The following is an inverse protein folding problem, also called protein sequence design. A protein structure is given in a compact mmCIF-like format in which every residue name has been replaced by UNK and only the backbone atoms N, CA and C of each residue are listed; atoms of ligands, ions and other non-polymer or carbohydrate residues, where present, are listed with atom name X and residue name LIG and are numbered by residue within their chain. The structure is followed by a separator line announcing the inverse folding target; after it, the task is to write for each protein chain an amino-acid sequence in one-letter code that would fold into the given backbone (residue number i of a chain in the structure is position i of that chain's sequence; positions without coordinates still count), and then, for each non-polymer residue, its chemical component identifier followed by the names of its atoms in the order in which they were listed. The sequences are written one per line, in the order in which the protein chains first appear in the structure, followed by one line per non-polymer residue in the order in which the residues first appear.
data_IF_168307614872
#
_entry.id   IF_168307614872
#
_cell.length_a   1.000
_cell.length_b   1.000
_cell.length_c   1.000
_cell.angle_alpha   90.00
_cell.angle_beta   90.00
_cell.angle_gamma   90.00
#
_symmetry.space_group_name_H-M   'P 1'
#
loop_
_entity.id
_entity.type
_entity.pdbx_description
1 polymer ?
#
# COMPACT_ATOMS: atom_id res chain seq x y z
N UNK A 1 -2.59 25.60 0.58
CA UNK A 1 -2.69 26.43 0.70
C UNK A 1 -1.57 26.22 1.85
N UNK A 2 0.09 27.49 1.93
CA UNK A 2 0.54 27.04 2.95
C UNK A 2 -0.06 27.58 4.25
N UNK A 3 0.79 27.01 5.37
CA UNK A 3 0.34 27.44 6.76
C UNK A 3 -1.20 27.00 7.12
N UNK A 4 -1.93 26.52 6.45
CA UNK A 4 -3.28 25.74 7.06
C UNK A 4 -2.83 25.17 8.25
N UNK A 5 -1.67 24.27 8.03
CA UNK A 5 -1.83 23.14 9.33
C UNK A 5 -0.62 24.01 10.23
N UNK A 6 -0.57 25.28 10.40
CA UNK A 6 0.67 25.49 11.23
C UNK A 6 0.03 26.47 12.45
N UNK A 7 0.41 26.68 13.45
CA UNK A 7 -0.31 27.33 14.88
C UNK A 7 -0.94 28.46 14.74
N UNK A 8 -1.83 28.92 15.60
CA UNK A 8 -2.14 30.61 14.73
C UNK A 8 -1.25 31.82 15.23
N UNK A 9 -0.37 31.28 16.34
CA UNK A 9 0.60 31.98 16.66
C UNK A 9 1.78 32.05 16.30
N UNK A 10 2.12 31.16 15.30
CA UNK A 10 3.07 31.19 14.30
C UNK A 10 2.52 31.88 13.73
N UNK A 11 1.28 32.71 12.73
CA UNK A 11 0.60 32.80 11.84
C UNK A 11 -0.11 31.93 10.97
N UNK A 12 -0.36 30.74 11.35
CA UNK A 12 -0.60 29.83 10.86
C UNK A 12 -2.69 29.79 10.85
N UNK A 13 -3.28 28.86 10.22
CA UNK A 13 -4.42 28.76 10.49
C UNK A 13 -4.94 28.04 11.61
N UNK A 14 -4.21 27.15 12.29
CA UNK A 14 -4.24 26.21 13.32
C UNK A 14 -5.32 25.26 13.14
N UNK A 15 -4.97 24.61 11.85
CA UNK A 15 -5.25 22.93 11.72
C UNK A 15 -4.56 22.29 11.73
N UNK A 16 -4.57 20.81 12.90
CA UNK A 16 -2.92 20.03 12.87
C UNK A 16 -2.70 19.55 11.77
N UNK A 17 -4.26 19.07 10.55
CA UNK A 17 -3.51 18.02 9.62
C UNK A 17 -4.60 18.42 8.30
N UNK A 18 -3.78 18.33 7.31
CA UNK A 18 -4.54 18.08 6.38
C UNK A 18 -4.62 17.08 5.21
N UNK A 19 -5.80 16.77 4.43
CA UNK A 19 -5.93 15.45 3.29
C UNK A 19 -4.80 15.80 2.32
N UNK A 20 -4.21 14.67 1.73
CA UNK A 20 -3.04 14.22 1.38
C UNK A 20 -4.12 13.92 -0.22
N UNK A 21 -4.75 14.66 -0.78
CA UNK A 21 -5.66 14.24 -2.00
C UNK A 21 -5.06 14.04 -3.17
N UNK A 22 -3.90 14.18 -3.32
CA UNK A 22 -2.99 14.23 -4.77
C UNK A 22 -2.65 12.45 -4.55
N UNK A 23 -2.55 12.07 -3.72
CA UNK A 23 -2.23 10.73 -3.71
C UNK A 23 -3.33 9.71 -4.37
N UNK A 24 -4.59 10.01 -3.77
CA UNK A 24 -5.85 9.22 -4.74
C UNK A 24 -5.88 9.20 -6.12
N UNK A 25 -5.29 10.88 -6.43
CA UNK A 25 -5.28 10.80 -8.18
C UNK A 25 -4.25 10.12 -8.65
N UNK A 26 -2.97 10.35 -8.21
CA UNK A 26 -2.17 9.37 -8.43
C UNK A 26 -2.50 8.09 -8.78
N UNK A 27 -3.11 7.63 -7.97
CA UNK A 27 -3.53 5.93 -8.15
C UNK A 27 -4.58 5.49 -9.06
N UNK A 28 -5.35 6.27 -9.33
CA UNK A 28 -6.42 6.15 -10.20
C UNK A 28 -5.35 6.57 -11.36
N UNK A 29 -4.81 7.39 -11.84
CA UNK A 29 -4.12 8.11 -12.96
C UNK A 29 -3.25 6.54 -13.48
N UNK A 30 -2.66 6.00 -12.22
CA UNK A 30 -1.97 4.53 -12.87
C UNK A 30 -2.51 3.77 -13.58
N UNK A 31 -3.64 3.34 -12.67
CA UNK A 31 -4.44 1.85 -12.96
C UNK A 31 -5.73 2.49 -14.36
N UNK A 32 -5.58 3.32 -14.49
CA UNK A 32 -6.53 3.96 -15.86
C UNK A 32 -5.89 4.33 -17.03
N UNK A 33 -4.59 4.75 -16.63
CA UNK A 33 -4.08 5.16 -18.23
C UNK A 33 -2.19 4.76 -18.34
N UNK A 34 -2.05 3.84 -17.44
CA UNK A 34 -0.80 2.73 -18.03
C UNK A 34 -0.51 1.36 -17.10
N UNK A 35 0.00 0.70 -18.29
CA UNK A 35 0.40 -1.17 -17.90
C UNK A 35 1.38 -0.35 -16.85
N UNK A 36 1.67 -1.78 -16.16
CA UNK A 36 2.22 -1.91 -15.09
C UNK A 36 3.74 -1.83 -15.32
N UNK A 37 4.16 -2.28 -16.44
CA UNK A 37 5.59 -2.04 -16.70
C UNK A 37 5.50 -0.14 -17.08
N UNK A 38 4.84 0.71 -17.27
CA UNK A 38 5.08 1.97 -17.29
C UNK A 38 4.82 2.73 -16.10
N UNK A 39 4.97 2.00 -14.60
CA UNK A 39 4.69 2.58 -13.89
C UNK A 39 6.12 3.28 -13.45
N UNK A 40 6.00 4.53 -12.94
CA UNK A 40 6.89 5.58 -12.58
C UNK A 40 7.49 5.28 -11.21
N UNK A 41 8.54 4.57 -10.82
CA UNK A 41 8.70 4.55 -9.19
C UNK A 41 9.32 5.93 -8.68
N UNK A 42 10.05 6.44 -9.39
CA UNK A 42 10.05 7.82 -8.86
C UNK A 42 9.50 8.93 -8.80
N UNK A 43 8.45 8.62 -9.56
CA UNK A 43 7.03 10.12 -9.66
C UNK A 43 6.04 9.29 -8.30
N UNK A 44 5.95 8.01 -8.14
CA UNK A 44 5.17 7.07 -7.32
C UNK A 44 5.94 7.92 -5.78
N UNK A 45 6.70 7.51 -5.45
CA UNK A 45 7.57 8.00 -4.41
C UNK A 45 7.76 9.59 -4.19
N UNK A 46 7.56 10.48 -5.73
CA UNK A 46 7.52 11.75 -5.34
C UNK A 46 6.35 12.43 -5.15
N UNK A 47 5.11 11.85 -5.69
CA UNK A 47 4.10 12.15 -5.11
C UNK A 47 3.31 11.47 -3.63
N UNK A 48 4.14 10.51 -3.10
CA UNK A 48 4.09 9.77 -1.65
C UNK A 48 4.71 11.15 -0.60
N UNK A 49 5.71 11.55 -0.72
CA UNK A 49 6.97 12.68 -0.43
C UNK A 49 6.69 13.71 -0.62
N UNK A 50 6.15 14.64 -1.94
CA UNK A 50 6.49 15.69 -1.66
C UNK A 50 4.62 16.20 -1.28
N UNK A 51 5.34 16.59 0.47
CA UNK A 51 4.64 17.10 1.47
C UNK A 51 5.46 18.32 2.26
N UNK A 52 5.16 19.42 2.48
CA UNK A 52 5.58 20.71 3.11
C UNK A 52 5.96 19.88 5.09
N UNK A 53 7.45 20.22 5.13
CA UNK A 53 7.91 20.06 5.96
C UNK A 53 6.99 20.90 6.83
N UNK A 54 7.02 20.50 8.45
CA UNK A 54 6.27 20.42 9.37
C UNK A 54 4.74 20.87 9.46
N UNK A 55 4.01 20.67 8.49
CA UNK A 55 2.32 20.08 8.09
C UNK A 55 2.09 19.03 7.84
N UNK A 56 1.41 18.56 8.81
CA UNK A 56 1.32 16.82 8.91
C UNK A 56 -0.17 16.79 7.50
N UNK A 57 0.16 15.86 6.99
CA UNK A 57 -0.63 15.30 6.05
C UNK A 57 -1.52 13.54 6.78
N UNK A 58 -3.02 14.11 5.96
CA UNK A 58 -3.19 12.46 6.26
C UNK A 58 -3.50 11.89 5.15
N UNK A 59 -2.66 10.67 5.09
CA UNK A 59 -2.67 9.77 3.39
C UNK A 59 -3.81 8.84 3.64
N UNK A 60 -4.15 8.42 2.41
CA UNK A 60 -5.50 7.60 1.85
C UNK A 60 -5.27 7.31 0.51
N UNK A 61 -5.17 5.96 0.31
CA UNK A 61 -4.83 5.52 -1.28
C UNK A 61 -6.55 5.69 -2.49
N UNK A 62 -7.51 5.70 -1.28
CA UNK A 62 -8.73 5.74 -2.67
C UNK A 62 -9.40 6.25 -0.83
N UNK A 63 -10.28 7.37 -1.89
CA UNK A 63 -11.28 8.11 -1.06
C UNK A 63 -13.37 8.03 -1.05
N UNK A 64 -14.04 8.51 -0.60
CA UNK A 64 -15.40 8.48 -0.53
C UNK A 64 -15.80 8.51 -2.14
N UNK A 65 -15.42 9.60 -2.70
CA UNK A 65 -15.89 10.10 -3.68
C UNK A 65 -15.75 8.81 -4.95
N UNK A 66 -14.50 8.33 -4.94
CA UNK A 66 -14.32 7.00 -5.74
C UNK A 66 -15.16 5.87 -5.64
N UNK A 67 -15.59 5.73 -4.19
CA UNK A 67 -16.55 4.95 -4.13
C UNK A 67 -18.22 4.88 -4.85
N UNK A 68 -18.43 6.25 -5.20
CA UNK A 68 -19.45 6.27 -5.55
C UNK A 68 -19.86 5.27 -6.76
N UNK A 69 -21.36 5.88 -7.64
CA UNK A 69 -21.54 5.69 -8.57
C UNK A 69 -20.83 6.72 -9.48
N UNK A 70 -20.10 5.94 -10.67
CA UNK A 70 -19.52 6.77 -12.23
C UNK A 70 -17.95 6.91 -11.65
N UNK A 71 -17.53 6.30 -10.79
CA UNK A 71 -16.13 6.40 -10.49
C UNK A 71 -15.67 4.35 -10.10
N UNK A 72 -14.35 3.86 -9.71
CA UNK A 72 -14.28 2.70 -9.52
C UNK A 72 -12.76 2.85 -8.45
N UNK A 73 -13.63 2.00 -7.02
CA UNK A 73 -12.69 1.88 -6.45
C UNK A 73 -11.08 0.99 -6.83
N UNK A 74 -9.68 1.06 -5.86
CA UNK A 74 -8.76 0.61 -6.38
C UNK A 74 -9.11 -1.06 -6.75
N UNK A 75 -10.10 -1.63 -5.76
CA UNK A 75 -10.31 -2.72 -6.12
C UNK A 75 -11.06 -3.39 -7.61
N UNK A 76 -12.01 -2.50 -7.84
CA UNK A 76 -12.82 -2.11 -9.18
C UNK A 76 -11.90 -1.98 -10.28
N UNK A 77 -10.83 -1.19 -10.38
CA UNK A 77 -9.74 -0.55 -10.60
C UNK A 77 -8.79 -2.40 -11.44
N UNK A 78 -8.76 -3.17 -9.94
CA UNK A 78 -7.78 -4.28 -10.66
C UNK A 78 -8.35 -4.96 -10.99
N UNK A 79 -9.46 -6.05 -10.83
CA UNK A 79 -10.21 -6.60 -10.98
C UNK A 79 -11.40 -6.60 -11.57
N UNK A 80 -11.81 -5.75 -11.75
CA UNK A 80 -13.56 -5.25 -12.47
C UNK A 80 -14.17 -6.37 -12.64
N UNK A 81 -14.76 -7.08 -13.30
CA UNK A 81 -15.93 -8.00 -13.42
C UNK A 81 -15.48 -9.39 -12.67
N UNK A 82 -14.28 -9.59 -12.99
CA UNK A 82 -13.13 -11.09 -12.43
C UNK A 82 -14.05 -11.08 -10.97
N UNK A 83 -13.59 -10.42 -10.13
CA UNK A 83 -14.48 -9.84 -8.91
C UNK A 83 -15.73 -10.86 -8.62
N UNK A 84 -16.29 -11.52 -9.43
CA UNK A 84 -17.26 -11.33 -8.98
C UNK A 84 -17.50 -13.23 -9.50
N UNK A 85 -16.70 -13.62 -9.84
CA UNK A 85 -16.13 -15.22 -10.47
C UNK A 85 -15.03 -15.83 -9.52
N UNK A 86 -14.55 -15.10 -9.35
CA UNK A 86 -12.89 -15.54 -9.10
C UNK A 86 -12.44 -15.57 -7.56
N UNK A 87 -13.64 -14.76 -6.95
CA UNK A 87 -13.29 -14.20 -5.49
C UNK A 87 -13.34 -15.19 -4.37
N UNK A 88 -13.74 -16.72 -5.21
CA UNK A 88 -14.26 -17.82 -4.13
C UNK A 88 -12.69 -18.48 -4.11
N UNK A 89 -12.48 -19.11 -3.39
CA UNK A 89 -11.41 -20.12 -2.36
C UNK A 89 -11.78 -21.81 -3.55
N UNK A 90 -12.34 -21.50 -3.90
CA UNK A 90 -12.65 -22.39 -5.24
C UNK A 90 -12.46 -22.37 -6.28
N UNK A 91 -13.08 -21.18 -6.62
CA UNK A 91 -12.83 -20.92 -8.17
C UNK A 91 -11.35 -21.31 -8.70
N UNK A 92 -11.59 -21.15 -9.90
CA UNK A 92 -10.33 -21.56 -10.85
C UNK A 92 -9.38 -20.23 -10.73
N UNK A 93 -7.60 -20.43 -10.61
CA UNK A 93 -7.24 -19.69 -10.51
C UNK A 93 -6.81 -18.73 -11.69
N UNK A 94 -6.93 -17.00 -11.64
CA UNK A 94 -7.28 -15.74 -11.89
C UNK A 94 -5.84 -14.64 -11.75
N UNK A 95 -4.52 -15.09 -13.02
CA UNK A 95 -4.17 -14.02 -12.45
C UNK A 95 -4.49 -12.45 -12.77
N UNK A 96 -5.20 -12.12 -13.22
CA UNK A 96 -5.80 -10.58 -13.13
C UNK A 96 -6.51 -10.82 -10.86
N UNK A 97 -6.83 -11.25 -10.71
CA UNK A 97 -7.01 -12.00 -9.14
C UNK A 97 -5.73 -11.87 -8.12
N UNK A 98 -4.87 -12.31 -9.04
CA UNK A 98 -3.69 -12.39 -8.33
C UNK A 98 -3.20 -11.31 -8.29
N UNK A 99 -3.05 -10.57 -9.27
CA UNK A 99 -2.92 -9.42 -9.49
C UNK A 99 -3.14 -8.20 -8.96
N UNK A 100 -4.39 -8.41 -8.41
CA UNK A 100 -5.58 -7.18 -7.91
C UNK A 100 -4.97 -7.89 -6.41
N UNK A 101 -5.39 -8.46 -6.43
CA UNK A 101 -4.77 -9.16 -4.54
C UNK A 101 -3.57 -8.34 -4.04
N UNK A 102 -2.84 -8.68 -5.13
CA UNK A 102 -1.54 -8.38 -4.57
C UNK A 102 -1.08 -6.87 -4.83
N UNK A 103 -1.24 -6.25 -6.07
CA UNK A 103 -1.27 -4.55 -5.78
C UNK A 103 -2.37 -4.00 -5.07
N UNK A 104 -3.42 -4.50 -4.80
CA UNK A 104 -4.53 -3.34 -3.49
C UNK A 104 -3.68 -3.37 -2.48
N UNK A 105 -2.86 -4.66 -1.60
CA UNK A 105 -2.16 -4.80 -0.87
C UNK A 105 -0.97 -3.72 -1.32
N UNK A 106 -0.62 -3.87 -2.06
CA UNK A 106 1.38 -3.00 -2.26
C UNK A 106 0.65 -1.24 -1.58
N UNK A 107 -0.29 -0.83 -2.58
CA UNK A 107 -0.51 0.45 -3.03
C UNK A 107 -1.11 1.19 -1.47
N UNK A 108 -1.83 0.27 -0.87
CA UNK A 108 -2.33 0.28 0.71
C UNK A 108 -0.81 1.06 1.56
N UNK A 109 -0.14 -0.20 1.62
CA UNK A 109 0.80 -0.22 2.02
C UNK A 109 2.09 0.93 1.62
N UNK A 110 2.51 1.14 0.73
CA UNK A 110 3.42 1.94 0.28
C UNK A 110 2.78 3.22 0.63
N UNK A 111 1.63 3.89 0.09
CA UNK A 111 0.56 4.63 0.49
C UNK A 111 0.73 5.18 2.27
N UNK A 112 0.33 3.94 3.21
CA UNK A 112 0.33 3.96 4.29
C UNK A 112 1.76 4.71 5.36
N UNK A 113 2.90 3.23 4.46
CA UNK A 113 4.19 3.83 5.35
C UNK A 113 4.83 4.95 4.88
N UNK A 114 4.50 5.65 3.52
CA UNK A 114 5.29 6.57 2.85
C UNK A 114 4.38 8.20 2.92
N UNK A 115 3.25 8.21 2.60
CA UNK A 115 2.42 9.05 1.98
C UNK A 115 2.19 10.40 3.39
N UNK A 116 2.19 10.10 4.79
CA UNK A 116 1.87 11.03 5.76
C UNK A 116 2.56 10.64 7.01
N UNK A 117 2.06 11.31 7.48
CA UNK A 117 2.19 11.29 9.14
C UNK A 117 0.63 11.12 9.53
N UNK A 118 -0.49 10.83 8.97
CA UNK A 118 -1.80 9.63 9.34
C UNK A 118 -2.49 8.95 8.28
N UNK A 119 -2.90 8.02 8.68
CA UNK A 119 -3.77 7.23 7.81
C UNK A 119 -5.05 7.19 7.67
N UNK A 120 -5.59 7.29 6.32
CA UNK A 120 -7.48 7.19 6.78
C UNK A 120 -7.68 6.14 5.52
N UNK A 121 -8.82 5.34 5.57
CA UNK A 121 -9.49 4.20 4.92
C UNK A 121 -10.98 4.72 5.13
N UNK A 122 -11.43 4.58 4.19
CA UNK A 122 -12.89 4.51 4.11
C UNK A 122 -13.75 3.02 3.62
N UNK A 123 -14.89 3.10 4.31
CA UNK A 123 -15.43 1.37 5.08
C UNK A 123 -15.92 0.86 3.46
N UNK A 124 -15.00 -0.33 4.15
CA UNK A 124 -15.21 -1.45 3.03
C UNK A 124 -13.48 -1.19 1.98
N UNK A 125 -13.08 -0.57 1.81
CA UNK A 125 -11.85 -0.57 0.74
C UNK A 125 -10.51 -1.34 1.55
N UNK A 126 -10.67 -1.80 2.96
CA UNK A 126 -9.87 -2.40 3.27
C UNK A 126 -9.67 -4.01 3.03
N UNK A 127 -10.90 -4.59 2.79
CA UNK A 127 -11.09 -5.44 2.01
C UNK A 127 -11.66 -5.35 0.56
N UNK A 128 -11.17 -4.47 -0.16
CA UNK A 128 -11.71 -4.47 -1.29
C UNK A 128 -13.06 -4.66 -1.87
N UNK A 129 -14.03 -3.99 -0.59
CA UNK A 129 -15.04 -3.75 -1.38
C UNK A 129 -15.72 -4.42 -2.62
N UNK A 130 -16.72 -4.82 -3.26
CA UNK A 130 -17.04 -4.74 -4.98
C UNK A 130 -18.12 -3.93 -4.70
N UNK A 131 -18.46 -3.48 -6.55
CA UNK A 131 -18.96 -2.99 -6.62
C UNK A 131 -18.97 -1.32 -6.79
N UNK A 132 -19.78 -0.30 -6.20
CA UNK A 132 -20.17 1.17 -6.07
C UNK A 132 -20.97 1.64 -4.97
N UNK A 133 -21.20 2.49 -3.95
CA UNK A 133 -22.20 3.04 -3.53
C UNK A 133 -22.71 4.11 -4.16
N UNK A 134 -24.05 4.00 -4.47
CA UNK A 134 -24.84 4.76 -5.01
C UNK A 134 -26.45 4.76 -3.62
N UNK A 135 -26.64 5.99 -3.83
CA UNK A 135 -27.59 6.68 -2.79
C UNK A 135 -29.29 6.55 -3.27
N UNK A 136 -30.45 6.12 -2.70
CA UNK A 136 -31.64 6.52 -3.01
C UNK A 136 -31.71 7.88 -4.15
N UNK A 137 -31.75 8.05 -5.30
CA UNK A 137 -32.87 9.08 -5.94
C UNK A 137 -33.05 8.86 -7.13
N UNK A 138 -33.72 9.86 -7.79
CA UNK A 138 -34.56 9.74 -9.07
C UNK A 138 -34.31 9.20 -10.19
N UNK A 139 -33.19 9.38 -10.44
CA UNK A 139 -32.36 8.20 -11.66
C UNK A 139 -31.60 6.82 -10.95
N UNK A 140 -32.19 6.09 -10.07
CA UNK A 140 -32.10 4.54 -9.63
C UNK A 140 -33.54 4.36 -9.41
N UNK A 141 -34.66 5.09 -9.01
CA UNK A 141 -35.61 4.49 -8.77
C UNK A 141 -35.95 4.56 -7.17
N UNK A 142 -35.57 5.75 -6.71
CA UNK A 142 -34.71 5.57 -5.27
C UNK A 142 -34.59 4.40 -4.11
N UNK A 143 -33.25 3.75 -5.42
CA UNK A 143 -32.72 2.25 -4.92
C UNK A 143 -32.15 2.43 -3.82
N UNK A 144 -32.32 1.52 -2.58
CA UNK A 144 -31.16 1.11 -1.54
C UNK A 144 -30.47 -0.21 -1.69
N UNK A 145 -30.08 -0.31 -3.24
CA UNK A 145 -29.33 -1.68 -3.55
C UNK A 145 -27.76 -1.36 -3.00
N UNK A 146 -27.50 -0.27 -3.66
CA UNK A 146 -26.15 0.14 -3.43
C UNK A 146 -26.14 0.94 -2.33
N UNK A 147 -26.59 1.25 -1.76
CA UNK A 147 -26.47 1.87 -0.37
C UNK A 147 -26.31 0.88 0.96
N UNK A 148 -25.45 0.28 0.75
CA UNK A 148 -24.91 -0.99 2.11
C UNK A 148 -23.85 -0.63 1.90
N UNK A 149 -22.98 -1.87 3.09
CA UNK A 149 -21.93 -2.52 2.74
C UNK A 149 -22.51 -4.16 3.37
N UNK A 150 -21.30 -4.89 2.04
CA UNK A 150 -21.47 -6.24 2.48
C UNK A 150 -20.62 -6.93 3.29
N UNK A 151 -20.38 -6.38 4.55
CA UNK A 151 -19.82 -7.14 5.50
C UNK A 151 -19.74 -8.68 5.41
N UNK A 152 -20.91 -9.58 5.53
CA UNK A 152 -20.41 -11.21 5.29
C UNK A 152 -19.48 -11.57 4.42
N UNK A 153 -19.34 -10.54 3.08
CA UNK A 153 -18.46 -11.08 2.43
C UNK A 153 -16.74 -11.40 3.30
N UNK A 154 -16.59 -10.65 4.17
CA UNK A 154 -14.75 -11.14 4.93
C UNK A 154 -14.81 -12.00 5.41
N UNK A 155 -16.34 -12.16 6.28
CA UNK A 155 -16.59 -12.84 7.32
C UNK A 155 -16.72 -14.55 6.34
N UNK A 156 -17.05 -15.12 5.05
CA UNK A 156 -17.06 -15.87 4.78
C UNK A 156 -15.94 -16.35 4.16
N UNK A 157 -15.51 -17.88 4.88
CA UNK A 157 -14.20 -18.21 4.85
C UNK A 157 -13.50 -18.88 3.13
N UNK A 158 -15.01 -19.08 2.20
CA UNK A 158 -14.61 -19.21 1.01
C UNK A 158 -14.42 -18.38 0.31
N UNK A 159 -14.20 -17.20 0.51
CA UNK A 159 -13.86 -15.88 -0.13
C UNK A 159 -12.60 -15.38 0.40
N UNK A 160 -11.86 -14.77 -0.69
CA UNK A 160 -10.87 -13.99 -0.94
C UNK A 160 -10.90 -12.53 0.16
N UNK A 161 -11.83 -11.92 0.06
CA UNK A 161 -12.01 -10.45 0.61
C UNK A 161 -11.43 -10.68 2.16
N UNK A 162 -11.29 -11.68 2.85
CA UNK A 162 -10.04 -12.14 4.06
C UNK A 162 -9.08 -11.69 3.91
N UNK A 163 -8.49 -11.73 3.03
CA UNK A 163 -7.02 -11.94 2.43
C UNK A 163 -6.48 -10.29 2.68
N UNK A 164 -7.46 -9.65 1.42
CA UNK A 164 -7.27 -7.76 2.09
C UNK A 164 -7.64 -7.55 3.08
N UNK A 165 -8.50 -8.00 3.98
CA UNK A 165 -8.89 -7.57 5.35
C UNK A 165 -7.59 -7.70 6.51
N UNK A 166 -7.25 -9.42 6.56
CA UNK A 166 -5.97 -9.55 7.28
C UNK A 166 -4.61 -8.79 7.05
N UNK A 167 -4.70 -8.56 5.73
CA UNK A 167 -3.90 -7.55 5.54
C UNK A 167 -3.64 -6.51 6.05
N UNK A 168 -4.85 -5.95 5.84
CA UNK A 168 -5.37 -3.88 6.46
C UNK A 168 -4.53 -4.67 7.79
N UNK A 169 -5.36 -5.19 8.72
CA UNK A 169 -5.27 -5.49 10.63
C UNK A 169 -4.06 -5.59 10.76
N UNK A 170 -2.81 -6.35 10.10
CA UNK A 170 -1.27 -6.61 10.37
C UNK A 170 -1.23 -5.73 9.84
N UNK A 171 -1.04 -4.52 8.87
CA UNK A 171 -0.63 -3.69 8.67
C UNK A 171 -0.61 -1.74 9.71
N UNK A 172 -2.29 -2.06 10.29
CA UNK A 172 -2.25 -1.51 11.34
C UNK A 172 -1.76 -1.50 12.72
N UNK A 173 -1.66 -3.10 12.86
CA UNK A 173 -1.16 -3.16 14.52
C UNK A 173 0.89 -3.57 14.27
N UNK A 174 0.73 -3.41 12.84
CA UNK A 174 2.74 -3.28 12.66
C UNK A 174 3.10 -1.54 12.80
N UNK A 175 1.71 -0.93 12.65
CA UNK A 175 2.12 0.97 12.72
C UNK A 175 2.27 0.86 14.37
N UNK A 176 1.00 0.43 15.14
CA UNK A 176 1.13 0.42 16.10
C UNK A 176 2.17 -0.02 17.31
N UNK A 177 2.91 -0.64 16.68
CA UNK A 177 4.26 -1.57 16.95
C UNK A 177 5.41 -0.56 16.74
N UNK A 178 5.72 -0.07 15.90
CA UNK A 178 6.78 0.43 14.81
C UNK A 178 6.57 2.25 15.03
N UNK A 179 5.39 2.71 15.12
CA UNK A 179 5.07 4.13 15.13
C UNK A 179 5.83 5.23 13.63
N UNK A 180 5.96 4.65 12.75
CA UNK A 180 6.19 5.00 11.53
C UNK A 180 5.35 6.56 11.13
N UNK A 181 4.05 6.41 11.36
CA UNK A 181 3.43 7.86 10.76
C UNK A 181 3.51 8.81 12.04
N UNK A 182 4.07 8.77 13.10
CA UNK A 182 4.74 9.62 14.06
C UNK A 182 6.10 10.05 13.65
N UNK A 183 6.58 9.07 12.90
CA UNK A 183 8.08 9.26 12.98
C UNK A 183 8.71 10.16 11.67
N UNK A 184 9.70 10.78 11.30
CA UNK A 184 10.20 11.90 10.18
C UNK A 184 9.83 10.99 9.24
N UNK A 185 10.25 11.90 8.16
CA UNK A 185 9.46 11.80 6.81
C UNK A 185 11.14 10.38 6.37
N UNK A 186 10.54 9.04 5.49
CA UNK A 186 11.08 8.26 5.10
C UNK A 186 12.69 8.38 3.81
N UNK A 187 13.65 7.70 4.76
CA UNK A 187 14.69 7.59 3.86
C UNK A 187 14.61 6.93 2.87
N UNK A 188 14.32 7.38 1.54
CA UNK A 188 14.16 6.39 0.23
C UNK A 188 15.60 6.11 -0.46
N UNK A 189 16.08 4.94 -0.27
CA UNK A 189 17.20 4.39 -1.10
C UNK A 189 17.28 4.09 -2.34
N UNK A 190 15.80 3.56 -2.68
CA UNK A 190 16.05 3.03 -4.05
C UNK A 190 14.80 3.26 -4.58
N UNK A 191 14.58 3.96 -6.07
CA UNK A 191 13.36 3.86 -6.69
C UNK A 191 13.81 3.53 -8.24
N UNK A 192 14.26 2.40 -7.92
CA UNK A 192 14.12 1.78 -9.55
C UNK A 192 13.53 1.37 -10.64
N UNK A 193 13.70 2.17 -11.67
CA UNK A 193 12.53 2.02 -12.61
C UNK A 193 12.19 0.54 -13.96
N UNK A 194 13.85 -0.05 -14.16
CA UNK A 194 13.51 -1.13 -14.81
C UNK A 194 13.19 -2.77 -13.97
N UNK A 195 14.01 -2.42 -12.84
CA UNK A 195 13.41 -3.76 -11.76
C UNK A 195 12.29 -3.02 -10.93
N UNK A 196 11.81 -2.11 -11.37
CA UNK A 196 10.34 -1.28 -10.53
C UNK A 196 10.48 -1.55 -8.88
N UNK A 197 11.59 -1.56 -8.25
CA UNK A 197 11.69 -1.79 -7.23
C UNK A 197 12.02 -0.82 -6.36
N UNK A 198 10.96 -0.50 -4.85
CA UNK A 198 11.37 0.65 -4.16
C UNK A 198 11.57 0.36 -3.04
N UNK A 199 12.64 0.87 -2.26
CA UNK A 199 13.23 0.58 -0.74
C UNK A 199 13.48 1.54 -0.09
N UNK A 200 12.79 1.60 1.45
CA UNK A 200 13.59 2.97 2.43
C UNK A 200 13.13 2.41 3.59
N UNK A 201 13.72 3.78 4.27
CA UNK A 201 13.88 3.13 5.76
C UNK A 201 12.96 4.22 6.66
N UNK A 202 11.93 3.85 7.63
CA UNK A 202 11.23 5.07 8.27
C UNK A 202 11.04 3.81 9.59
N UNK A 203 11.23 4.87 10.70
CA UNK A 203 11.00 4.68 12.17
C UNK A 203 12.00 3.12 12.49
N UNK A 204 13.44 2.87 11.72
CA UNK A 204 14.31 2.11 11.72
C UNK A 204 13.80 0.97 11.39
N UNK A 205 12.00 0.43 10.61
CA UNK A 205 11.48 -0.18 9.45
C UNK A 205 12.41 0.09 8.26
N UNK A 206 12.77 -1.08 7.75
CA UNK A 206 13.40 -1.28 6.32
C UNK A 206 11.92 -1.81 4.95
N UNK A 207 11.23 -1.08 4.25
CA UNK A 207 10.19 -1.42 3.51
C UNK A 207 10.65 -1.68 1.92
N UNK A 208 10.42 -2.57 1.72
CA UNK A 208 10.83 -3.27 0.22
C UNK A 208 9.28 -3.85 -0.88
N UNK A 209 9.84 -2.87 -1.97
CA UNK A 209 8.49 -3.18 -2.72
C UNK A 209 8.83 -3.73 -4.16
N UNK A 210 8.39 -4.67 -4.83
CA UNK A 210 8.91 -5.02 -6.16
C UNK A 210 7.44 -4.59 -6.94
N UNK A 211 7.34 -3.75 -6.95
CA UNK A 211 5.93 -3.81 -8.38
C UNK A 211 6.44 -4.41 -9.90
N UNK A 212 7.30 -4.89 -10.12
CA UNK A 212 7.64 -5.46 -11.77
C UNK A 212 6.36 -6.41 -11.46
N UNK A 213 5.76 -6.51 -12.65
CA UNK A 213 4.65 -7.68 -12.67
C UNK A 213 4.98 -8.92 -13.32
N UNK A 214 6.06 -9.50 -13.22
CA UNK A 214 6.53 -10.61 -13.59
C UNK A 214 8.12 -11.00 -12.95
N UNK A 215 9.37 -10.17 -12.64
CA UNK A 215 10.74 -10.28 -12.22
C UNK A 215 10.10 -10.71 -10.60
N UNK A 216 11.27 -12.10 -10.71
CA UNK A 216 11.75 -11.73 -8.94
C UNK A 216 12.91 -11.89 -9.11
N UNK A 217 13.61 -11.53 -7.43
CA UNK A 217 15.15 -11.43 -7.55
C UNK A 217 15.41 -11.93 -6.25
N UNK A 218 16.64 -12.82 -6.34
CA UNK A 218 17.24 -13.95 -5.50
C UNK A 218 17.83 -13.26 -4.12
N UNK A 219 19.20 -12.50 -5.31
CA UNK A 219 20.40 -11.72 -4.22
C UNK A 219 20.15 -10.71 -5.05
N UNK A 220 18.82 -9.91 -4.40
CA UNK A 220 18.45 -8.02 -4.47
C UNK A 220 19.14 -7.56 -3.59
N UNK A 221 20.64 -6.58 -4.23
CA UNK A 221 21.47 -6.10 -3.17
C UNK A 221 20.68 -4.69 -2.68
N UNK A 222 20.66 -4.59 -1.57
CA UNK A 222 19.39 -2.93 -0.82
C UNK A 222 20.59 -2.55 0.11
N UNK A 223 20.60 -1.19 -0.01
CA UNK A 223 21.12 -0.16 1.14
C UNK A 223 20.61 0.10 2.69
N UNK A 224 21.14 -0.40 3.41
CA UNK A 224 20.20 0.14 4.73
C UNK A 224 21.60 0.66 5.62
N UNK A 225 20.89 1.50 6.55
CA UNK A 225 21.97 2.32 7.71
C UNK A 225 22.45 1.67 8.73
N UNK A 226 21.89 0.94 9.28
CA UNK A 226 21.58 0.26 10.38
C UNK A 226 22.39 -1.60 10.57
N UNK A 227 23.77 -1.37 10.73
CA UNK A 227 24.42 -2.46 10.71
C UNK A 227 23.69 -3.51 11.67
N UNK A 228 23.43 -4.77 11.51
CA UNK A 228 23.18 -6.03 12.14
C UNK A 228 22.50 -6.93 11.51
N UNK A 229 21.55 -7.55 11.87
CA UNK A 229 20.21 -8.68 11.55
C UNK A 229 18.96 -8.48 11.39
N UNK A 230 18.74 -8.47 10.18
CA UNK A 230 17.79 -8.22 9.51
C UNK A 230 16.55 -9.09 9.83
N UNK A 231 15.30 -9.18 10.10
CA UNK A 231 14.03 -10.07 10.10
C UNK A 231 12.73 -9.19 9.52
N UNK A 232 12.37 -10.43 8.40
CA UNK A 232 11.04 -9.96 7.98
C UNK A 232 9.83 -9.98 8.91
N UNK A 233 9.33 -9.07 9.29
CA UNK A 233 7.99 -8.54 10.37
C UNK A 233 7.06 -8.51 9.87
N UNK A 234 7.10 -8.23 8.21
CA UNK A 234 5.31 -7.98 7.11
C UNK A 234 5.72 -8.58 6.37
N UNK A 235 5.31 -9.43 5.76
CA UNK A 235 5.27 -9.91 4.30
C UNK A 235 4.05 -10.10 3.31
N UNK A 236 3.67 -9.29 2.36
CA UNK A 236 2.71 -9.82 1.40
C UNK A 236 2.52 -11.11 1.28
N UNK A 237 3.42 -11.53 1.31
CA UNK A 237 3.32 -13.35 0.06
C UNK A 237 2.66 -14.14 1.18
N UNK A 238 2.36 -13.74 2.36
CA UNK A 238 2.16 -15.10 3.05
C UNK A 238 0.56 -15.75 2.60
N UNK A 239 0.30 -16.91 3.09
CA UNK A 239 -0.84 -17.45 2.86
C UNK A 239 -2.13 -16.79 3.11
N UNK A 240 -2.08 -16.03 4.54
CA UNK A 240 -3.24 -15.21 4.97
C UNK A 240 -3.40 -14.52 4.75
N UNK A 241 -2.48 -13.66 4.02
CA UNK A 241 -3.20 -12.66 3.02
C UNK A 241 -3.35 -12.86 1.50
N UNK A 242 -3.35 -14.17 1.43
CA UNK A 242 -3.81 -14.61 -0.41
C UNK A 242 -2.02 -14.43 -1.38
N UNK A 243 -1.02 -14.41 -0.34
CA UNK A 243 -0.38 -15.09 -1.54
C UNK A 243 0.43 -16.32 -1.76
N UNK A 244 1.45 -16.26 -2.17
CA UNK A 244 2.24 -17.67 -2.18
C UNK A 244 3.01 -18.02 -2.32
N UNK A 245 3.43 -17.61 -0.50
CA UNK A 245 4.55 -18.60 0.18
C UNK A 245 5.68 -18.55 0.08
N UNK A 246 6.45 -17.66 -0.78
CA UNK A 246 7.29 -18.32 -1.60
C UNK A 246 8.78 -17.99 -0.52
N UNK A 247 8.67 -17.09 0.58
CA UNK A 247 9.66 -16.39 1.54
C UNK A 247 10.05 -17.12 2.16
N UNK A 248 11.04 -17.72 2.81
CA UNK A 248 10.97 -18.35 4.11
C UNK A 248 11.75 -17.69 5.51
N UNK A 249 10.61 -17.02 6.35
CA UNK A 249 11.61 -15.70 7.12
C UNK A 249 11.94 -16.73 8.18
N UNK A 250 12.22 -17.68 8.39
CA UNK A 250 13.46 -18.61 9.64
C UNK A 250 14.66 -17.58 9.48
N UNK A 251 15.48 -17.68 8.05
CA UNK A 251 16.43 -16.85 7.92
C UNK A 251 16.34 -15.64 7.86
N UNK A 252 17.41 -15.48 9.05
CA UNK A 252 18.18 -13.81 9.72
C UNK A 252 18.72 -13.45 8.15
N UNK A 253 18.70 -11.62 8.45
CA UNK A 253 19.48 -11.17 6.73
C UNK A 253 20.26 -10.38 7.32
N UNK A 254 21.44 -10.51 7.38
CA UNK A 254 22.91 -10.27 8.09
C UNK A 254 23.03 -9.22 6.99
N UNK A 255 23.87 -8.22 7.93
CA UNK A 255 24.32 -7.16 6.62
C UNK A 255 25.70 -7.37 6.62
N UNK A 256 26.30 -6.36 5.72
CA UNK A 256 27.29 -6.30 5.37
C UNK A 256 27.94 -4.94 5.06
N UNK A 257 29.43 -4.61 5.83
CA UNK A 257 29.87 -3.33 5.80
C UNK A 257 30.44 -2.60 4.46
N UNK A 258 29.40 -2.79 3.45
CA UNK A 258 29.65 -2.46 2.23
C UNK A 258 28.94 -1.84 1.76
N UNK A 259 29.05 0.01 1.17
CA UNK A 259 27.95 1.12 1.06
C UNK A 259 27.33 1.10 -0.15
N UNK A 260 26.18 1.04 -0.18
CA UNK A 260 25.20 1.07 -1.34
C UNK A 260 23.95 1.83 -1.02
N UNK A 261 23.48 2.84 -2.32
CA UNK A 261 22.48 3.08 -2.08
C UNK A 261 22.19 4.25 -1.50
N UNK A 262 23.47 4.97 -0.91
CA UNK A 262 23.74 6.17 -0.09
C UNK A 262 23.51 6.09 1.27
N UNK A 263 23.42 4.47 1.23
CA UNK A 263 23.83 3.91 2.92
C UNK A 263 24.95 3.40 3.50
N UNK A 264 25.40 3.58 4.86
CA UNK A 264 26.59 2.86 5.04
C UNK A 264 27.06 0.94 5.06
N UNK A 265 25.95 0.35 5.49
CA UNK A 265 25.75 -1.10 4.90
C UNK A 265 24.78 -1.48 3.83
N UNK A 266 24.87 -2.71 3.47
CA UNK A 266 23.58 -3.39 2.31
C UNK A 266 23.82 -4.98 2.82
N UNK A 267 22.29 -5.38 2.31
CA UNK A 267 22.43 -6.91 2.40
C UNK A 267 21.59 -7.26 1.21
N UNK A 268 21.37 -8.41 1.20
CA UNK A 268 20.27 -9.14 0.19
C UNK A 268 19.68 -9.86 0.37
N UNK A 269 18.24 -9.62 -0.70
CA UNK A 269 16.88 -10.15 -0.36
C UNK A 269 16.20 -10.89 -1.27
N UNK A 270 15.53 -11.96 -1.28
CA UNK A 270 14.96 -12.45 -2.33
C UNK A 270 13.42 -11.38 -2.12
N UNK A 271 13.12 -11.18 -2.78
CA UNK A 271 12.26 -10.22 -3.20
C UNK A 271 11.44 -10.73 -4.56
N UNK A 272 9.94 -11.66 -4.80
CA UNK A 272 9.31 -12.13 -5.89
C UNK A 272 8.42 -11.05 -6.20
N UNK A 273 8.04 -11.12 -7.02
CA UNK A 273 7.28 -10.24 -8.10
C UNK A 273 5.79 -10.05 -7.36
N UNK A 274 5.21 -8.40 -7.66
CA UNK A 274 4.23 -8.06 -6.94
C UNK A 274 4.07 -8.53 -5.52
N UNK A 275 5.47 -8.60 -4.35
CA UNK A 275 5.60 -8.42 -3.08
C UNK A 275 5.98 -6.99 -2.56
N UNK A 276 5.09 -7.29 -1.68
CA UNK A 276 6.06 -6.14 -0.26
C UNK A 276 6.37 -6.38 1.01
N UNK A 277 7.08 -6.31 1.67
CA UNK A 277 8.03 -6.54 3.08
C UNK A 277 8.28 -5.49 3.73
N UNK A 278 8.31 -5.63 4.66
CA UNK A 278 8.71 -4.70 6.21
C UNK A 278 9.78 -5.52 6.95
N UNK A 279 10.79 -4.82 7.27
CA UNK A 279 12.08 -5.86 8.05
C UNK A 279 12.41 -5.00 9.16
N UNK A 280 12.53 -5.34 10.50
CA UNK A 280 13.31 -4.73 11.43
C UNK A 280 14.44 -5.40 11.82
N UNK A 281 15.62 -4.87 12.32
CA UNK A 281 17.07 -5.12 12.61
C UNK A 281 16.78 -5.66 14.10
N UNK A 282 17.44 -6.42 14.61
CA UNK A 282 17.55 -7.16 15.62
C UNK A 282 19.14 -7.48 16.04
#
# INVERSE_FOLDING_TARGET
MPTLCRPVDEGGAGFDYRLAMAIPDLWVSYLKKRSDEDWDMAKIVHSLTNRRWGEANIAYAECHDQALVGDKTISFWLMDKEMYTHMSTLSDPSLIIDRGIALHKMIRFITHALGGEGYLNFMGNEFGHPEWLDFPREGNNSSYHYARRQWHLVDDPLLKYKYLNNWDRAMQHLEEKYHWLSAPQAYVSRKHEDDKVIVFERAGVLFVFNFHPHKSFTDYRIGVDTPGSYKIILNSDRAEFGGFNRIDESLPMPTKNEPWDNRRCSMYVYIPSRVCMALACH
#
